data_IF_258243079411
#
_entry.id   IF_258243079411
#
_cell.length_a   1.000
_cell.length_b   1.000
_cell.length_c   1.000
_cell.angle_alpha   90.00
_cell.angle_beta   90.00
_cell.angle_gamma   90.00
#
_symmetry.space_group_name_H-M   'P 1'
#
loop_
_entity.id
_entity.type
_entity.pdbx_description
1 polymer ?
#
# COMPACT_ATOMS: atom_id res chain seq x y z
N UNK A 1 11.12 -4.78 21.14
CA UNK A 1 11.32 -6.31 20.09
C UNK A 1 10.56 -4.77 18.70
N UNK A 2 11.46 -5.00 17.26
CA UNK A 2 10.58 -4.82 16.45
C UNK A 2 9.92 -5.94 15.67
N UNK A 3 9.40 -5.85 14.63
CA UNK A 3 8.53 -6.68 13.40
C UNK A 3 9.50 -6.55 12.40
N UNK A 4 9.34 -7.96 11.86
CA UNK A 4 10.28 -8.09 10.76
C UNK A 4 9.49 -8.09 9.09
N UNK A 5 10.12 -7.36 8.77
CA UNK A 5 9.37 -6.93 7.01
C UNK A 5 9.59 -7.70 6.06
N UNK A 6 10.39 -8.99 6.17
CA UNK A 6 10.61 -9.97 5.49
C UNK A 6 9.66 -10.79 4.77
N UNK A 7 9.44 -10.82 3.48
CA UNK A 7 8.19 -11.62 3.15
C UNK A 7 6.94 -10.67 3.77
N UNK A 8 6.76 -9.81 4.38
CA UNK A 8 5.79 -9.04 4.76
C UNK A 8 4.95 -8.46 3.49
N UNK A 9 3.41 -7.79 3.36
CA UNK A 9 2.52 -7.43 2.97
C UNK A 9 3.00 -5.50 2.75
N UNK A 10 3.32 -5.07 1.57
CA UNK A 10 3.31 -3.73 1.92
C UNK A 10 2.16 -2.93 1.10
N UNK A 11 1.05 -2.79 1.63
CA UNK A 11 0.11 -1.55 0.85
C UNK A 11 0.49 -0.27 0.67
N UNK A 12 0.15 -0.16 -0.94
CA UNK A 12 0.50 1.42 -1.18
C UNK A 12 -0.83 2.13 -1.62
N UNK A 13 -1.39 3.21 -1.11
CA UNK A 13 -2.17 3.44 -1.40
C UNK A 13 -2.19 4.81 -2.16
N UNK A 14 -2.40 4.81 -3.87
CA UNK A 14 -1.42 6.00 -4.18
C UNK A 14 -0.07 5.47 -4.95
N UNK A 15 0.02 4.73 -6.12
CA UNK A 15 1.00 3.97 -6.74
C UNK A 15 1.26 5.26 -8.20
N UNK A 16 1.73 6.82 -7.45
CA UNK A 16 2.58 7.32 -7.84
C UNK A 16 4.04 7.53 -8.05
N UNK A 17 5.16 8.25 -8.94
CA UNK A 17 5.99 7.97 -8.45
C UNK A 17 6.42 8.19 -6.82
N UNK A 18 6.30 8.81 -5.81
CA UNK A 18 6.81 8.54 -4.50
C UNK A 18 6.08 6.97 -4.24
N UNK A 19 4.99 6.45 -4.33
CA UNK A 19 4.14 5.25 -4.17
C UNK A 19 5.26 3.98 -4.86
N UNK A 20 5.91 4.14 -6.22
CA UNK A 20 6.37 3.23 -6.64
C UNK A 20 7.80 3.15 -6.26
N UNK A 21 8.35 4.32 -5.90
CA UNK A 21 9.72 4.46 -5.67
C UNK A 21 9.89 3.60 -4.43
N UNK A 22 8.83 3.69 -2.99
CA UNK A 22 8.76 3.26 -1.90
C UNK A 22 8.27 1.62 -2.20
N UNK A 23 7.21 1.04 -2.95
CA UNK A 23 7.69 -0.21 -3.57
C UNK A 23 8.28 -0.51 -4.01
N UNK A 24 9.45 -0.24 -4.79
CA UNK A 24 10.67 -0.65 -5.45
C UNK A 24 11.88 -0.64 -4.28
N UNK A 25 11.53 -0.51 -3.11
CA UNK A 25 12.66 -0.19 -1.97
C UNK A 25 11.95 -2.10 -1.27
N UNK A 26 10.61 -1.70 -0.82
CA UNK A 26 9.88 -2.79 -0.17
C UNK A 26 10.49 -4.38 -1.03
N UNK A 27 10.14 -4.30 -2.41
CA UNK A 27 10.31 -5.65 -3.22
C UNK A 27 11.68 -5.67 -3.68
N UNK A 28 12.58 -4.79 -3.97
CA UNK A 28 13.77 -5.25 -4.27
C UNK A 28 14.71 -5.26 -2.98
N UNK A 29 14.58 -4.75 -1.53
CA UNK A 29 15.40 -3.94 -0.46
C UNK A 29 14.99 -5.05 0.01
N UNK A 30 13.51 -5.38 0.54
CA UNK A 30 13.20 -6.38 1.50
C UNK A 30 12.52 -7.88 1.48
N UNK A 31 12.08 -7.77 -0.13
CA UNK A 31 11.08 -9.26 -0.38
C UNK A 31 9.93 -8.87 -0.08
N UNK A 32 9.43 -7.45 -0.04
CA UNK A 32 7.80 -7.39 0.63
C UNK A 32 6.97 -7.89 -0.49
N UNK A 33 5.69 -8.63 -0.43
CA UNK A 33 4.53 -8.54 -1.03
C UNK A 33 3.91 -7.31 -1.45
N UNK A 34 4.22 -6.47 -2.69
CA UNK A 34 3.24 -5.42 -2.84
C UNK A 34 1.19 -5.58 -3.08
N UNK A 35 0.87 -4.56 -2.61
CA UNK A 35 -0.49 -4.52 -3.18
C UNK A 35 -0.63 -3.16 -2.80
N UNK A 36 -1.55 -2.69 -4.38
CA UNK A 36 -1.93 -1.30 -4.23
C UNK A 36 -3.12 -0.66 -4.43
N UNK A 37 -3.64 0.13 -4.08
CA UNK A 37 -5.05 0.84 -4.88
C UNK A 37 -4.66 2.31 -5.27
N UNK A 38 -5.57 2.48 -6.34
CA UNK A 38 -5.70 3.70 -6.91
C UNK A 38 -6.86 4.05 -7.49
N UNK A 39 -7.12 5.25 -8.13
CA UNK A 39 -8.60 5.35 -8.65
C UNK A 39 -8.94 4.86 -10.07
N UNK A 40 -7.30 4.58 -10.57
CA UNK A 40 -7.45 3.87 -12.07
C UNK A 40 -5.98 2.69 -11.77
N UNK A 41 -6.02 1.97 -12.15
CA UNK A 41 -4.73 0.86 -12.06
C UNK A 41 -3.72 1.60 -12.67
N UNK A 42 -2.48 1.11 -12.87
CA UNK A 42 -1.68 1.28 -12.83
C UNK A 42 -0.20 0.69 -13.58
N UNK A 43 -0.63 -0.46 -14.58
CA UNK A 43 0.09 -1.53 -14.65
C UNK A 43 1.12 -1.40 -15.38
N UNK A 44 1.97 0.02 -15.77
CA UNK A 44 3.20 0.34 -15.84
C UNK A 44 3.68 0.23 -14.72
N UNK A 45 3.48 0.67 -13.75
CA UNK A 45 4.31 0.91 -12.39
C UNK A 45 4.12 -0.64 -11.65
N UNK A 46 2.86 -1.24 -11.58
CA UNK A 46 3.01 -2.47 -11.06
C UNK A 46 3.53 -3.37 -11.46
N UNK A 47 3.39 -3.97 -12.82
CA UNK A 47 4.13 -4.99 -13.63
C UNK A 47 5.64 -5.15 -12.70
N UNK A 48 6.55 -4.22 -13.08
CA UNK A 48 8.01 -4.83 -12.56
C UNK A 48 8.52 -4.81 -11.40
N UNK A 49 6.79 -4.57 -10.27
CA UNK A 49 6.65 -4.63 -8.62
C UNK A 49 5.85 -6.10 -8.62
N UNK A 50 5.73 -6.67 -9.43
CA UNK A 50 4.40 -7.98 -9.43
C UNK A 50 3.61 -7.38 -8.64
N UNK A 51 2.86 -6.12 -8.22
CA UNK A 51 1.81 -5.15 -7.48
C UNK A 51 0.94 -5.60 -7.76
N UNK A 52 0.12 -5.78 -7.05
CA UNK A 52 -1.01 -6.34 -7.20
C UNK A 52 -2.17 -5.46 -7.12
N UNK A 53 -3.17 -4.74 -7.72
CA UNK A 53 -4.57 -3.71 -7.22
C UNK A 53 -5.00 -4.42 -7.06
N UNK A 54 -5.44 -4.22 -5.79
CA UNK A 54 -6.87 -4.46 -5.01
C UNK A 54 -7.87 -3.25 -4.66
N UNK A 55 -9.11 -3.79 -4.17
CA UNK A 55 -9.95 -2.59 -3.25
C UNK A 55 -9.08 -2.13 -2.11
N UNK A 56 -9.98 -0.96 -1.92
CA UNK A 56 -9.60 -0.07 -0.32
C UNK A 56 -9.02 -0.88 0.32
N UNK A 57 -10.68 -1.79 0.69
CA UNK A 57 -10.65 -2.00 2.01
C UNK A 57 -10.10 -3.56 2.30
N UNK A 58 -10.26 -4.13 0.94
CA UNK A 58 -9.30 -5.00 0.91
C UNK A 58 -7.73 -5.56 0.93
N UNK A 59 -7.26 -4.29 0.30
CA UNK A 59 -5.87 -3.71 1.17
C UNK A 59 -5.38 -3.48 2.16
N UNK A 60 -6.36 -3.04 2.97
CA UNK A 60 -5.83 -2.46 4.40
C UNK A 60 -6.43 -3.96 5.55
N UNK A 61 -7.09 -4.86 4.63
CA UNK A 61 -7.27 -5.93 5.37
C UNK A 61 -5.76 -7.37 5.41
N UNK A 62 -5.47 -6.93 4.00
CA UNK A 62 -4.05 -7.60 4.07
C UNK A 62 -2.65 -7.13 3.95
N UNK A 63 -2.54 -5.65 4.32
CA UNK A 63 -1.63 -5.47 4.50
C UNK A 63 -1.04 -5.27 6.26
N UNK A 64 0.61 -5.64 6.30
CA UNK A 64 1.13 -5.12 7.52
C UNK A 64 1.63 -4.34 7.62
N UNK A 65 1.78 -3.37 6.23
CA UNK A 65 1.97 -2.17 6.69
C UNK A 65 1.37 -1.07 5.52
N UNK A 66 0.93 -0.34 5.92
CA UNK A 66 0.14 0.71 4.60
C UNK A 66 0.81 2.30 4.55
N UNK A 67 1.33 2.30 3.35
CA UNK A 67 1.56 4.09 2.65
C UNK A 67 0.90 4.56 2.01
N UNK A 68 0.33 5.88 2.55
CA UNK A 68 -1.03 6.70 1.67
C UNK A 68 0.12 7.84 1.23
N UNK A 69 0.52 7.81 -0.40
CA UNK A 69 0.94 8.60 -1.18
C UNK A 69 0.34 9.10 -2.01
N UNK A 70 -0.56 10.02 -1.64
CA UNK A 70 -1.96 10.35 -2.43
C UNK A 70 -2.02 12.16 -2.18
N UNK A 71 -2.10 12.45 -3.35
CA UNK A 71 -2.18 14.32 -2.87
C UNK A 71 -3.73 14.50 -2.24
N UNK A 72 -3.99 15.16 -1.43
CA UNK A 72 -4.31 16.21 -0.40
C UNK A 72 -5.43 16.68 -1.21
N UNK A 73 -6.88 16.15 -1.59
CA UNK A 73 -7.99 17.07 -2.52
C UNK A 73 -9.18 16.41 -1.76
N UNK A 74 -10.40 17.05 -2.00
CA UNK A 74 -11.97 16.39 -1.43
C UNK A 74 -12.05 15.12 -1.41
N UNK A 75 -11.69 14.13 -2.20
CA UNK A 75 -11.94 12.61 -2.29
C UNK A 75 -10.95 11.80 -1.62
N UNK A 76 -9.68 12.51 -1.26
CA UNK A 76 -8.51 11.88 -0.35
C UNK A 76 -8.20 12.59 1.53
N UNK A 77 -9.51 13.54 1.41
CA UNK A 77 -9.14 14.61 2.58
C UNK A 77 -9.53 12.94 3.46
N UNK A 78 -9.36 12.91 4.98
CA UNK A 78 -9.44 11.75 5.81
C UNK A 78 -9.90 10.43 5.44
N UNK A 79 -9.09 10.15 4.15
CA UNK A 79 -9.30 8.91 3.32
C UNK A 79 -8.87 7.69 4.65
N UNK A 80 -7.70 8.05 5.86
CA UNK A 80 -7.92 7.08 6.43
C UNK A 80 -8.42 7.42 7.79
N UNK A 81 -9.63 7.12 8.20
CA UNK A 81 -10.29 7.69 9.60
C UNK A 81 -10.40 6.36 10.39
N UNK A 82 -11.10 6.43 11.52
CA UNK A 82 -11.74 4.95 12.46
C UNK A 82 -11.97 3.96 11.46
N UNK A 83 -12.81 4.22 10.35
CA UNK A 83 -13.35 2.24 9.92
C UNK A 83 -12.24 1.92 8.96
N UNK A 84 -11.28 2.69 9.07
CA UNK A 84 -10.31 2.32 8.20
C UNK A 84 -9.15 2.25 8.98
N UNK A 85 -8.28 2.37 9.89
CA UNK A 85 -8.12 1.79 11.23
C UNK A 85 -8.05 0.50 11.23
N UNK A 86 -9.89 0.03 11.40
CA UNK A 86 -10.52 -1.04 12.32
C UNK A 86 -10.48 -2.09 11.30
N UNK A 87 -10.11 -1.65 9.95
CA UNK A 87 -9.96 -2.64 9.24
C UNK A 87 -8.71 -3.61 9.04
N UNK A 88 -7.58 -2.49 9.28
CA UNK A 88 -6.15 -3.12 9.52
C UNK A 88 -5.95 -3.74 10.64
N UNK A 89 -5.01 -4.90 10.62
CA UNK A 89 -4.33 -5.99 11.09
C UNK A 89 -3.95 -5.08 12.22
N UNK A 90 -4.19 -5.68 13.70
CA UNK A 90 -3.86 -4.87 15.02
C UNK A 90 -2.43 -4.56 14.48
N UNK A 91 -1.32 -5.04 14.21
CA UNK A 91 -0.01 -5.09 14.33
C UNK A 91 0.36 -3.93 13.43
N UNK A 92 -0.87 -3.66 12.09
CA UNK A 92 0.10 -2.98 11.12
C UNK A 92 -0.18 -1.22 11.54
#
# INVERSE_FOLDING_TARGET
FGLDVFGKTLGIIGLGNIGAAIARRGFYGFNMNIVYHNRREKPELAEPLKAQYLGLEELLQQSDFVVTAVDLNAESKALMGKAQFELMQKHA
#
